data_IF_854855403576
#
_entry.id   IF_854855403576
#
_cell.length_a   1.000
_cell.length_b   1.000
_cell.length_c   1.000
_cell.angle_alpha   90.00
_cell.angle_beta   90.00
_cell.angle_gamma   90.00
#
_symmetry.space_group_name_H-M   'P 1'
#
loop_
_entity.id
_entity.type
_entity.pdbx_description
1 polymer ?
#
# COMPACT_ATOMS: atom_id res chain seq x y z
N UNK A 1 -32.85 -10.62 56.63
CA UNK A 1 -31.81 -10.09 55.83
C UNK A 1 -31.78 -8.64 55.66
N UNK A 2 -32.27 -7.80 55.86
CA UNK A 2 -32.66 -6.07 56.00
C UNK A 2 -31.60 -5.36 56.68
N UNK A 3 -31.26 -5.82 57.77
CA UNK A 3 -30.34 -4.90 58.82
C UNK A 3 -28.71 -4.77 58.64
N UNK A 4 -28.38 -5.26 57.67
CA UNK A 4 -27.16 -5.70 56.91
C UNK A 4 -26.17 -4.10 56.81
N UNK A 5 -27.14 -3.54 55.18
CA UNK A 5 -26.94 -2.36 55.39
C UNK A 5 -27.18 -1.25 55.92
N UNK A 6 -27.94 -1.50 57.26
CA UNK A 6 -27.80 -0.53 58.27
C UNK A 6 -26.45 0.39 59.02
N UNK A 7 -25.68 -0.94 59.16
CA UNK A 7 -24.22 -0.85 59.83
C UNK A 7 -23.33 -0.01 58.87
N UNK A 8 -22.12 1.34 59.53
CA UNK A 8 -21.65 2.06 58.98
C UNK A 8 -20.42 1.59 59.05
N UNK A 9 -20.29 0.20 59.39
CA UNK A 9 -19.07 -0.47 59.47
C UNK A 9 -18.90 -0.99 57.90
N UNK A 10 -20.10 -1.61 57.46
CA UNK A 10 -20.11 -2.46 55.88
C UNK A 10 -19.34 -1.62 54.97
N UNK A 11 -19.83 0.17 55.48
CA UNK A 11 -19.25 0.38 54.13
C UNK A 11 -17.86 0.57 54.05
N UNK A 12 -17.22 0.89 55.28
CA UNK A 12 -15.76 1.28 55.66
C UNK A 12 -15.50 0.05 55.00
N UNK A 13 -15.42 -0.88 54.89
CA UNK A 13 -14.96 -2.51 54.58
C UNK A 13 -15.31 -2.76 52.78
N UNK A 14 -16.63 -2.38 52.17
CA UNK A 14 -17.32 -2.30 51.15
C UNK A 14 -16.49 -0.95 50.31
N UNK A 15 -16.32 -0.33 50.65
CA UNK A 15 -16.16 0.89 49.72
C UNK A 15 -14.28 0.20 49.16
N UNK A 16 -13.28 0.32 50.34
CA UNK A 16 -11.73 0.51 49.93
C UNK A 16 -12.00 -1.14 48.97
N UNK A 17 -12.79 -2.02 49.06
CA UNK A 17 -12.64 -3.36 48.58
C UNK A 17 -13.12 -3.16 47.01
N UNK A 18 -14.17 -2.58 46.62
CA UNK A 18 -14.74 -2.19 45.70
C UNK A 18 -14.04 -0.85 44.78
N UNK A 19 -13.45 -0.20 45.37
CA UNK A 19 -12.42 0.72 45.26
C UNK A 19 -10.85 -0.46 44.09
N UNK A 20 -10.59 -1.04 45.29
CA UNK A 20 -9.34 -2.11 45.18
C UNK A 20 -9.79 -3.36 43.66
N UNK A 21 -10.99 -3.65 43.43
CA UNK A 21 -11.55 -4.60 42.42
C UNK A 21 -11.50 -3.78 41.23
N UNK A 22 -11.54 -2.67 41.05
CA UNK A 22 -11.27 -2.20 39.86
C UNK A 22 -10.32 -1.90 38.91
N UNK A 23 -9.02 -1.52 39.94
CA UNK A 23 -7.56 -1.86 39.07
C UNK A 23 -7.08 -2.87 38.75
N UNK A 24 -7.71 -3.74 39.59
CA UNK A 24 -7.45 -5.28 39.76
C UNK A 24 -8.52 -6.09 38.00
N UNK A 25 -9.60 -5.81 37.98
CA UNK A 25 -10.55 -5.72 36.84
C UNK A 25 -9.47 -5.07 35.53
N UNK A 26 -8.80 -4.19 35.67
CA UNK A 26 -8.09 -3.51 33.93
C UNK A 26 -7.05 -4.09 34.01
N UNK A 27 -6.36 -4.71 35.18
CA UNK A 27 -4.80 -5.32 35.08
C UNK A 27 -5.43 -6.89 34.66
N UNK A 28 -6.25 -7.57 35.04
CA UNK A 28 -6.67 -8.76 34.48
C UNK A 28 -6.92 -9.07 32.78
N UNK A 29 -7.59 -7.66 32.25
CA UNK A 29 -8.41 -7.77 30.98
C UNK A 29 -7.62 -7.28 30.57
N UNK A 30 -6.85 -6.15 30.73
CA UNK A 30 -6.04 -5.59 29.63
C UNK A 30 -4.27 -6.16 29.35
N UNK A 31 -3.99 -6.54 30.30
CA UNK A 31 -2.50 -6.90 30.45
C UNK A 31 -2.47 -8.54 29.25
N UNK A 32 -3.56 -9.40 29.03
CA UNK A 32 -3.47 -10.44 28.79
C UNK A 32 -3.68 -10.33 26.72
N UNK A 33 -4.39 -8.87 26.64
CA UNK A 33 -5.01 -8.12 25.42
C UNK A 33 -3.50 -7.62 24.54
N UNK A 34 -3.24 -7.05 25.16
CA UNK A 34 -1.74 -6.13 25.11
C UNK A 34 -0.42 -7.14 24.56
N UNK A 35 -0.33 -8.14 25.60
CA UNK A 35 0.37 -9.50 25.01
C UNK A 35 -0.22 -10.20 23.74
N UNK A 36 -1.01 -10.52 23.35
CA UNK A 36 -2.04 -11.22 22.45
C UNK A 36 -1.84 -10.20 20.99
N UNK A 37 -1.57 -9.32 20.72
CA UNK A 37 -1.78 -8.22 20.11
C UNK A 37 0.14 -7.91 20.10
N UNK A 38 0.85 -7.95 20.81
CA UNK A 38 2.40 -7.93 20.15
C UNK A 38 3.01 -9.24 19.99
N UNK A 39 2.24 -10.39 20.46
CA UNK A 39 2.70 -11.62 19.98
C UNK A 39 2.54 -11.82 18.01
N UNK A 40 0.86 -11.02 18.02
CA UNK A 40 0.66 -10.76 16.52
C UNK A 40 1.32 -10.20 15.29
N UNK A 41 1.21 -9.26 15.87
CA UNK A 41 2.23 -8.07 15.19
C UNK A 41 3.75 -8.88 15.15
N UNK A 42 4.38 -9.59 16.11
CA UNK A 42 6.04 -10.27 16.08
C UNK A 42 5.86 -11.22 15.31
N UNK A 43 5.04 -12.11 15.31
CA UNK A 43 4.65 -13.13 14.44
C UNK A 43 4.26 -12.43 12.80
N UNK A 44 3.68 -11.66 12.64
CA UNK A 44 3.38 -10.55 11.08
C UNK A 44 4.15 -10.13 10.56
N UNK A 45 5.57 -9.70 11.68
CA UNK A 45 6.67 -9.52 11.14
C UNK A 45 7.46 -10.35 10.37
N UNK A 46 7.61 -11.55 11.19
CA UNK A 46 8.23 -12.41 11.47
C UNK A 46 8.21 -13.03 9.94
N UNK A 47 7.01 -13.60 9.50
CA UNK A 47 6.70 -14.60 8.35
C UNK A 47 7.19 -13.03 7.37
N UNK A 48 6.65 -11.78 7.26
CA UNK A 48 6.80 -10.93 6.45
C UNK A 48 8.73 -10.48 6.22
N UNK A 49 9.14 -11.26 6.90
CA UNK A 49 10.74 -11.30 6.98
C UNK A 49 10.93 -12.53 6.09
N UNK A 50 10.20 -13.36 6.75
CA UNK A 50 10.42 -14.86 5.89
C UNK A 50 9.97 -14.82 4.26
N UNK A 51 9.75 -14.37 4.11
CA UNK A 51 8.98 -13.97 2.56
C UNK A 51 9.46 -13.36 1.45
N UNK A 52 10.24 -11.88 2.92
CA UNK A 52 11.06 -11.30 2.13
C UNK A 52 12.63 -11.90 1.61
N UNK A 53 12.98 -12.71 2.78
CA UNK A 53 14.16 -13.72 2.33
C UNK A 53 14.29 -14.57 1.62
N UNK A 54 12.47 -15.13 1.33
CA UNK A 54 12.86 -15.93 0.63
C UNK A 54 12.50 -15.25 -0.98
N UNK A 55 11.97 -14.08 -1.17
CA UNK A 55 11.88 -13.34 -2.44
C UNK A 55 13.50 -13.13 -3.16
N UNK A 56 14.18 -12.92 -2.21
CA UNK A 56 15.06 -12.59 -2.27
C UNK A 56 16.41 -13.57 -2.12
N UNK A 57 16.26 -14.92 -2.10
CA UNK A 57 16.60 -16.32 -2.61
C UNK A 57 16.35 -16.28 -3.98
N UNK A 58 14.92 -16.79 -3.86
CA UNK A 58 15.16 -16.68 -5.73
C UNK A 58 14.96 -16.12 -6.48
N UNK A 59 15.37 -14.60 -6.69
CA UNK A 59 15.53 -13.47 -7.24
C UNK A 59 16.70 -12.55 -6.78
N UNK A 60 18.07 -12.66 -6.97
CA UNK A 60 18.89 -11.85 -6.06
C UNK A 60 18.67 -10.77 -7.22
N UNK A 61 18.62 -10.52 -8.76
CA UNK A 61 18.17 -9.37 -9.35
C UNK A 61 17.18 -8.18 -9.01
N UNK A 62 16.74 -8.76 -8.19
CA UNK A 62 15.50 -7.53 -7.56
C UNK A 62 16.61 -6.55 -6.57
N UNK A 63 17.44 -7.75 -6.10
CA UNK A 63 18.04 -6.20 -5.18
C UNK A 63 18.95 -5.37 -5.69
N UNK A 64 19.65 -5.76 -7.52
CA UNK A 64 20.68 -4.97 -7.70
C UNK A 64 19.75 -3.76 -8.49
N UNK A 65 18.65 -4.27 -8.66
CA UNK A 65 17.53 -2.95 -9.27
C UNK A 65 16.90 -1.74 -8.49
N UNK A 66 16.31 -2.57 -6.77
CA UNK A 66 16.24 -1.88 -6.29
C UNK A 66 17.79 -0.84 -5.71
N UNK A 67 18.54 -1.50 -5.48
CA UNK A 67 19.92 -0.55 -5.15
C UNK A 67 20.22 0.59 -5.96
N UNK A 68 19.97 -0.10 -7.87
CA UNK A 68 20.25 0.98 -8.36
C UNK A 68 19.22 1.93 -8.80
N UNK A 69 17.89 1.99 -8.54
CA UNK A 69 16.95 2.90 -8.36
C UNK A 69 16.82 4.33 -7.73
N UNK A 70 17.92 3.80 -6.55
CA UNK A 70 18.42 4.92 -5.78
C UNK A 70 19.44 6.09 -6.04
N UNK A 71 19.69 6.05 -6.93
CA UNK A 71 20.55 7.07 -7.90
C UNK A 71 19.22 8.16 -8.40
N UNK A 72 19.56 9.15 -7.79
CA UNK A 72 19.03 10.63 -7.39
C UNK A 72 18.34 11.08 -8.89
N UNK A 73 18.47 10.38 -10.33
CA UNK A 73 18.22 10.27 -11.42
C UNK A 73 16.56 10.52 -11.26
N UNK A 74 16.66 12.34 -11.16
CA UNK A 74 15.01 13.02 -11.72
C UNK A 74 13.74 12.20 -12.29
N UNK A 75 13.09 11.31 -11.68
CA UNK A 75 12.19 10.61 -12.17
C UNK A 75 11.29 11.69 -13.13
N UNK A 76 11.13 11.22 -14.10
CA UNK A 76 10.33 12.28 -15.46
C UNK A 76 9.64 11.01 -16.19
N UNK A 77 7.93 11.31 -15.49
CA UNK A 77 6.78 10.33 -16.49
C UNK A 77 7.56 10.55 -17.64
N UNK A 78 7.88 11.03 -19.15
CA UNK A 78 7.48 11.02 -20.26
C UNK A 78 8.78 9.96 -20.66
N UNK A 79 10.27 9.65 -20.03
CA UNK A 79 11.04 8.91 -19.97
C UNK A 79 10.07 7.66 -19.57
N UNK A 80 9.56 7.37 -18.23
CA UNK A 80 9.18 6.16 -17.55
C UNK A 80 8.60 5.88 -18.66
N UNK A 81 7.65 6.78 -19.34
CA UNK A 81 6.21 6.20 -19.73
C UNK A 81 6.87 5.53 -21.36
N UNK A 82 7.72 6.26 -22.03
CA UNK A 82 8.37 5.57 -23.58
C UNK A 82 9.10 4.91 -23.37
N UNK A 83 10.16 4.59 -22.28
CA UNK A 83 10.56 3.38 -21.74
C UNK A 83 10.22 2.06 -21.78
N UNK A 84 8.78 2.28 -20.66
CA UNK A 84 8.32 1.12 -20.65
C UNK A 84 7.18 1.02 -21.64
N UNK A 85 6.55 2.15 -22.90
CA UNK A 85 5.80 1.67 -23.67
C UNK A 85 6.66 0.91 -24.84
N UNK A 86 7.91 1.17 -24.90
CA UNK A 86 8.88 0.99 -26.42
C UNK A 86 9.20 -0.64 -25.49
N UNK A 87 9.32 -0.90 -24.78
CA UNK A 87 9.50 -2.81 -23.63
C UNK A 87 8.45 -3.51 -24.21
N UNK A 88 7.17 -2.60 -23.97
CA UNK A 88 5.97 -3.26 -24.19
C UNK A 88 5.25 -3.70 -25.78
N UNK A 89 5.72 -3.02 -26.75
CA UNK A 89 5.86 -3.05 -27.91
C UNK A 89 4.55 -2.19 -28.56
N UNK A 90 3.87 -1.21 -27.24
CA UNK A 90 2.94 -0.22 -27.77
C UNK A 90 3.55 1.03 -28.85
N UNK A 91 3.14 1.26 -29.83
CA UNK A 91 3.53 3.08 -30.30
C UNK A 91 3.24 3.83 -30.27
N UNK A 92 4.19 4.92 -29.91
CA UNK A 92 3.82 5.86 -29.56
C UNK A 92 2.56 6.65 -30.14
N UNK A 93 2.07 6.38 -31.17
CA UNK A 93 0.59 6.97 -31.59
C UNK A 93 -0.58 6.24 -30.75
N UNK A 94 -0.26 5.54 -29.95
CA UNK A 94 -1.98 4.50 -29.55
C UNK A 94 -1.50 4.92 -27.86
N UNK A 95 -0.45 5.98 -27.19
CA UNK A 95 -0.71 6.45 -25.66
C UNK A 95 -0.65 7.84 -25.85
N UNK A 96 -1.06 8.57 -24.79
CA UNK A 96 -0.82 9.73 -24.68
C UNK A 96 -0.85 10.09 -22.91
N UNK A 97 -0.03 10.91 -22.87
CA UNK A 97 -0.32 11.35 -21.35
C UNK A 97 -0.06 12.81 -20.99
N UNK A 98 -0.76 13.10 -19.96
CA UNK A 98 -0.82 14.51 -19.44
C UNK A 98 -0.35 14.34 -17.67
N UNK A 99 0.94 15.02 -17.61
CA UNK A 99 1.68 14.75 -16.41
C UNK A 99 1.46 16.74 -15.96
N UNK A 100 0.45 16.58 -14.17
CA UNK A 100 0.44 17.68 -13.41
C UNK A 100 1.25 18.32 -12.97
N UNK A 101 1.51 19.58 -12.83
CA UNK A 101 2.52 19.94 -11.81
C UNK A 101 2.68 19.14 -10.43
N UNK A 102 4.23 18.91 -9.47
CA UNK A 102 3.74 18.30 -8.72
C UNK A 102 3.21 19.35 -7.19
N UNK A 103 3.00 18.69 -6.41
CA UNK A 103 2.22 19.20 -5.28
C UNK A 103 3.14 18.61 -4.14
N UNK A 104 3.15 19.41 -2.85
CA UNK A 104 3.35 18.96 -1.61
C UNK A 104 2.14 19.28 -0.82
N UNK A 105 1.83 17.82 0.35
CA UNK A 105 1.39 17.93 1.00
C UNK A 105 1.78 17.34 1.99
N UNK A 106 1.41 18.07 3.61
CA UNK A 106 2.66 17.43 4.48
C UNK A 106 3.73 16.96 4.59
N UNK A 107 4.55 17.91 4.17
CA UNK A 107 5.95 17.50 4.04
C UNK A 107 6.33 16.45 2.41
N UNK A 108 5.74 16.20 2.09
CA UNK A 108 5.55 14.65 1.17
C UNK A 108 5.50 15.31 -0.32
N UNK A 109 6.21 15.45 -1.37
CA UNK A 109 6.40 15.78 -2.90
C UNK A 109 5.74 15.18 -3.68
N UNK A 110 4.47 15.15 -4.24
CA UNK A 110 3.70 13.77 -5.10
C UNK A 110 3.45 14.72 -6.02
N UNK A 111 3.88 14.09 -6.89
CA UNK A 111 3.19 14.18 -9.15
C UNK A 111 1.95 13.37 -9.62
N UNK A 112 1.26 13.54 -9.86
CA UNK A 112 0.05 13.20 -10.44
C UNK A 112 0.25 12.89 -12.27
N UNK A 113 -0.01 12.11 -12.99
CA UNK A 113 0.34 11.64 -14.06
C UNK A 113 -1.14 11.06 -14.79
N UNK A 114 -1.66 11.28 -15.65
CA UNK A 114 -2.32 10.24 -16.53
C UNK A 114 -2.29 9.83 -17.74
N UNK A 115 -2.50 8.59 -17.97
CA UNK A 115 -1.93 8.06 -19.02
C UNK A 115 -3.38 7.20 -19.97
N UNK A 116 -3.09 7.40 -21.27
CA UNK A 116 -4.53 7.19 -21.86
C UNK A 116 -3.69 6.62 -22.92
N UNK A 117 -3.87 5.13 -23.14
CA UNK A 117 -3.63 4.07 -24.00
C UNK A 117 -5.17 3.50 -24.94
N UNK A 118 -4.75 4.02 -26.68
CA UNK A 118 -5.58 3.75 -27.29
C UNK A 118 -5.19 2.51 -28.11
N UNK A 119 -6.73 1.25 -28.31
CA UNK A 119 -6.19 0.42 -29.07
C UNK A 119 -4.95 -0.86 -28.83
N UNK A 120 -4.84 -0.88 -27.34
CA UNK A 120 -3.98 -1.60 -26.40
C UNK A 120 -4.65 -2.94 -26.33
N UNK A 121 -4.45 -4.52 -26.70
CA UNK A 121 -4.36 -5.37 -26.21
C UNK A 121 -3.85 -5.57 -24.69
N UNK A 122 -4.87 -6.33 -23.66
CA UNK A 122 -4.97 -6.01 -22.62
C UNK A 122 -3.31 -6.74 -21.72
N UNK A 123 -3.15 -7.89 -22.69
CA UNK A 123 -1.36 -8.99 -22.10
C UNK A 123 -0.59 -7.60 -22.17
N UNK A 124 -0.33 -6.68 -23.36
CA UNK A 124 0.65 -5.08 -23.64
C UNK A 124 0.36 -4.45 -22.45
N UNK A 125 -0.41 -4.20 -21.91
CA UNK A 125 -1.16 -3.19 -21.34
C UNK A 125 -0.92 -3.96 -19.70
N UNK A 126 -0.73 -4.91 -19.43
CA UNK A 126 -0.57 -5.68 -18.16
C UNK A 126 1.16 -5.44 -18.14
N UNK A 127 1.76 -5.85 -19.16
CA UNK A 127 3.30 -6.08 -19.25
C UNK A 127 4.03 -4.52 -18.51
N UNK A 128 3.29 -3.53 -19.49
CA UNK A 128 3.25 -1.79 -19.45
C UNK A 128 3.34 -1.58 -17.92
N UNK A 129 1.96 -1.62 -17.33
CA UNK A 129 2.23 -1.33 -15.70
C UNK A 129 2.92 -2.10 -14.85
N UNK A 130 3.30 -3.49 -15.02
CA UNK A 130 4.25 -4.42 -14.34
C UNK A 130 5.44 -3.78 -14.43
N UNK A 131 6.04 -3.30 -15.91
CA UNK A 131 7.26 -2.65 -16.05
C UNK A 131 7.70 -1.58 -15.47
N UNK A 132 6.52 -0.58 -15.38
CA UNK A 132 6.73 0.64 -14.61
C UNK A 132 6.85 0.57 -13.09
N UNK A 133 6.03 -0.15 -12.54
CA UNK A 133 6.34 -0.42 -10.96
C UNK A 133 7.30 -1.66 -10.83
N UNK A 134 7.72 -2.36 -10.97
CA UNK A 134 8.88 -2.70 -11.12
C UNK A 134 10.32 -1.88 -11.25
N UNK A 135 10.25 -0.83 -12.33
CA UNK A 135 11.25 0.18 -12.70
C UNK A 135 11.34 1.60 -11.59
N UNK A 136 9.98 1.53 -11.51
CA UNK A 136 9.61 2.85 -10.44
C UNK A 136 8.90 2.56 -8.93
N UNK A 137 9.78 1.77 -8.38
CA UNK A 137 8.64 1.44 -6.84
C UNK A 137 7.94 2.41 -6.47
N UNK A 138 8.40 4.39 -6.52
CA UNK A 138 7.74 5.18 -5.85
C UNK A 138 6.48 5.13 -6.61
N UNK A 139 6.10 4.88 -7.96
CA UNK A 139 5.18 5.02 -8.75
C UNK A 139 4.02 3.93 -8.36
N UNK A 140 2.95 4.82 -7.79
CA UNK A 140 1.88 4.32 -7.81
C UNK A 140 0.92 4.39 -8.95
N UNK A 141 -0.13 3.54 -9.01
CA UNK A 141 -1.35 3.55 -9.80
C UNK A 141 -2.60 3.52 -9.00
N UNK A 142 -3.25 4.68 -8.92
CA UNK A 142 -4.66 5.02 -8.41
C UNK A 142 -5.68 4.82 -9.01
N UNK A 143 -5.77 4.50 -10.23
CA UNK A 143 -7.09 4.44 -10.67
C UNK A 143 -6.51 3.39 -12.43
N UNK A 144 -7.71 2.77 -12.76
CA UNK A 144 -7.56 1.77 -14.28
C UNK A 144 -9.10 2.09 -14.41
N UNK A 145 -9.13 2.64 -15.77
CA UNK A 145 -10.87 2.27 -16.55
C UNK A 145 -10.53 1.86 -17.77
N UNK A 146 -10.50 0.87 -18.09
CA UNK A 146 -11.25 -0.27 -19.08
C UNK A 146 -12.06 0.29 -19.77
N UNK A 147 -12.29 0.75 -20.99
CA UNK A 147 -12.72 0.42 -22.12
C UNK A 147 -12.65 -0.22 -23.36
N UNK A 148 -13.74 -1.23 -23.48
CA UNK A 148 -13.94 -2.19 -24.47
C UNK A 148 -13.79 -1.86 -26.09
N UNK A 149 -13.19 -1.87 -26.64
CA UNK A 149 -13.54 -1.18 -28.19
C UNK A 149 -14.35 -2.14 -29.01
N UNK A 150 -15.99 -1.42 -29.34
CA UNK A 150 -16.65 -2.02 -29.91
C UNK A 150 -16.63 -2.00 -31.59
N UNK A 151 -16.55 -3.69 -31.62
CA UNK A 151 -16.54 -3.87 -33.30
C UNK A 151 -14.81 -4.28 -33.71
N UNK A 152 -14.21 -4.17 -32.90
CA UNK A 152 -12.81 -4.66 -32.80
C UNK A 152 -12.93 -6.40 -32.83
N UNK A 153 -12.06 -6.56 -34.17
CA UNK A 153 -11.90 -8.22 -34.31
C UNK A 153 -11.23 -9.24 -33.54
N UNK A 154 -10.19 -8.56 -32.70
CA UNK A 154 -9.52 -8.50 -31.32
C UNK A 154 -9.82 -8.08 -30.24
N UNK A 155 -9.26 -8.32 -29.23
CA UNK A 155 -9.36 -8.15 -27.98
C UNK A 155 -8.71 -6.76 -27.54
N UNK A 156 -9.17 -5.34 -28.02
CA UNK A 156 -8.83 -4.58 -27.98
C UNK A 156 -9.35 -3.35 -27.01
N UNK A 157 -8.60 -2.76 -26.32
CA UNK A 157 -9.06 -1.99 -25.46
C UNK A 157 -8.43 -0.25 -25.73
N UNK A 158 -9.63 0.61 -25.15
CA UNK A 158 -9.21 2.04 -24.91
C UNK A 158 -9.07 2.15 -22.97
N UNK A 159 -7.62 2.35 -22.74
CA UNK A 159 -7.40 2.18 -20.94
C UNK A 159 -6.90 3.92 -20.83
N UNK A 160 -7.38 4.21 -19.14
CA UNK A 160 -7.38 5.48 -18.66
C UNK A 160 -6.50 5.13 -17.30
N UNK A 161 -5.06 5.49 -17.50
CA UNK A 161 -4.74 5.31 -16.04
C UNK A 161 -3.85 6.25 -15.03
N UNK A 162 -4.34 6.41 -14.17
CA UNK A 162 -4.19 7.62 -13.29
C UNK A 162 -2.84 6.70 -12.35
N UNK A 163 -1.73 7.43 -12.26
CA UNK A 163 -0.72 7.44 -11.24
C UNK A 163 -0.21 8.69 -10.81
N UNK A 164 0.15 8.02 -9.83
CA UNK A 164 0.87 8.93 -8.84
C UNK A 164 2.83 8.22 -8.34
N UNK A 165 3.31 9.50 -8.33
CA UNK A 165 4.34 9.24 -8.17
C UNK A 165 4.98 10.36 -6.93
N UNK A 166 5.45 9.44 -6.16
CA UNK A 166 5.90 9.87 -4.57
C UNK A 166 7.50 10.09 -4.47
N UNK A 167 7.93 11.72 -4.27
CA UNK A 167 9.34 11.71 -4.17
C UNK A 167 9.81 11.58 -2.94
#
# INVERSE_FOLDING_TARGET
MKDVYRNPIFYYIAVPLLIGIWPLSLWLVYLPRAEANLNTDISTYEESKEVMDRILTLDPSQLEFAQSNISEDKFEYGIAVDSAAAKCGILSTNYKFNVRPPRSVRDQKTQNAQVTLEDVDIVSFAKFITSLQITWPSLQCEKIDLTKKKGAVKDRWDIDVSLKYYY
#
